data_IF_074261034341
#
_entry.id   IF_074261034341
#
_cell.length_a   1.000
_cell.length_b   1.000
_cell.length_c   1.000
_cell.angle_alpha   90.00
_cell.angle_beta   90.00
_cell.angle_gamma   90.00
#
_symmetry.space_group_name_H-M   'P 1'
#
loop_
_entity.id
_entity.type
_entity.pdbx_description
1 polymer ?
#
# COMPACT_ATOMS: atom_id res chain seq x y z
N UNK A 1 -22.50 -6.51 19.94
CA UNK A 1 -23.98 -6.44 19.90
C UNK A 1 -24.82 -7.60 19.66
N UNK A 2 -24.41 -8.38 18.97
CA UNK A 2 -25.29 -9.64 18.75
C UNK A 2 -25.10 -10.55 19.47
N UNK A 3 -23.61 -10.84 19.90
CA UNK A 3 -23.26 -11.73 20.46
C UNK A 3 -22.31 -11.80 21.54
N UNK A 4 -23.01 -10.97 22.82
CA UNK A 4 -22.36 -10.60 24.41
C UNK A 4 -21.53 -11.64 24.76
N UNK A 5 -20.73 -11.52 25.71
CA UNK A 5 -19.96 -12.59 26.54
C UNK A 5 -20.06 -14.23 25.83
N UNK A 6 -19.40 -14.29 24.61
CA UNK A 6 -18.63 -14.99 23.50
C UNK A 6 -17.16 -14.97 23.99
N UNK A 7 -16.02 -15.96 24.00
CA UNK A 7 -14.84 -15.96 24.00
C UNK A 7 -14.45 -15.87 23.01
N UNK A 8 -13.19 -14.93 22.29
CA UNK A 8 -12.75 -14.78 21.41
C UNK A 8 -11.26 -15.70 21.30
N UNK A 9 -11.75 -15.87 19.78
CA UNK A 9 -10.42 -17.28 19.69
C UNK A 9 -9.83 -16.64 18.73
N UNK A 10 -8.08 -16.44 18.98
CA UNK A 10 -7.60 -15.67 17.46
C UNK A 10 -7.14 -17.18 16.56
N UNK A 11 -6.95 -16.50 15.26
CA UNK A 11 -6.54 -17.36 14.17
C UNK A 11 -5.56 -16.62 13.08
N UNK A 12 -4.74 -17.39 12.81
CA UNK A 12 -3.54 -16.98 12.26
C UNK A 12 -4.39 -16.20 10.58
N UNK A 13 -5.10 -16.53 10.26
CA UNK A 13 -6.24 -15.26 9.41
C UNK A 13 -7.56 -15.36 9.34
N UNK A 14 -8.06 -15.13 8.28
CA UNK A 14 -9.62 -15.14 8.80
C UNK A 14 -10.00 -16.30 7.51
N UNK A 15 -9.36 -16.78 6.88
CA UNK A 15 -10.32 -17.92 5.98
C UNK A 15 -9.35 -19.36 6.95
N UNK A 16 -8.44 -19.04 7.87
CA UNK A 16 -8.01 -20.07 8.22
C UNK A 16 -9.65 -20.44 9.61
N UNK A 17 -9.54 -18.89 10.47
CA UNK A 17 -10.75 -19.12 11.28
C UNK A 17 -12.33 -19.86 10.25
N UNK A 18 -12.59 -19.41 9.07
CA UNK A 18 -13.57 -20.07 8.58
C UNK A 18 -13.40 -21.83 8.48
N UNK A 19 -12.19 -21.99 7.68
CA UNK A 19 -11.62 -23.48 8.37
C UNK A 19 -12.17 -24.01 9.64
N UNK A 20 -11.49 -23.31 10.41
CA UNK A 20 -11.84 -24.23 11.75
C UNK A 20 -13.20 -23.85 12.80
N UNK A 21 -13.89 -23.10 11.99
CA UNK A 21 -15.65 -23.19 12.09
C UNK A 21 -16.42 -24.21 11.73
N UNK A 22 -15.78 -24.42 10.26
CA UNK A 22 -16.29 -25.70 9.47
C UNK A 22 -16.41 -26.94 10.01
N UNK A 23 -15.23 -27.63 10.97
CA UNK A 23 -14.95 -28.34 11.41
C UNK A 23 -15.72 -28.75 13.27
N UNK A 24 -15.78 -27.64 13.79
CA UNK A 24 -16.71 -27.37 14.76
C UNK A 24 -17.95 -26.37 14.81
N UNK A 25 -18.80 -27.45 15.26
CA UNK A 25 -20.27 -26.66 15.41
C UNK A 25 -20.51 -25.79 16.10
N UNK A 26 -19.55 -25.45 17.28
CA UNK A 26 -19.69 -24.66 18.63
C UNK A 26 -19.12 -23.46 18.37
N UNK A 27 -17.93 -23.31 16.85
CA UNK A 27 -17.54 -22.26 16.51
C UNK A 27 -18.27 -21.11 15.53
N UNK A 28 -18.15 -19.74 15.47
CA UNK A 28 -18.07 -19.20 14.65
C UNK A 28 -17.01 -18.61 14.09
N UNK A 29 -17.09 -17.34 12.81
CA UNK A 29 -15.86 -16.99 11.51
C UNK A 29 -16.24 -15.74 11.62
N UNK A 30 -15.25 -15.07 12.03
CA UNK A 30 -15.10 -13.59 10.74
C UNK A 30 -14.72 -13.75 9.46
N UNK A 31 -15.44 -14.08 8.16
CA UNK A 31 -14.22 -14.10 6.84
C UNK A 31 -14.96 -13.72 5.58
N UNK A 32 -14.18 -14.20 4.68
CA UNK A 32 -14.68 -13.75 3.45
C UNK A 32 -15.65 -14.57 3.05
N UNK A 33 -16.68 -14.22 2.14
CA UNK A 33 -17.41 -15.34 1.46
C UNK A 33 -16.68 -16.41 0.51
N UNK A 34 -16.03 -15.75 0.46
CA UNK A 34 -14.45 -16.84 -0.37
C UNK A 34 -14.40 -17.93 0.09
N UNK A 35 -13.95 -18.01 1.75
CA UNK A 35 -13.50 -18.72 2.05
C UNK A 35 -14.55 -19.41 2.77
N UNK A 36 -16.07 -18.80 3.29
CA UNK A 36 -16.88 -20.33 3.37
C UNK A 36 -17.09 -20.66 2.28
N UNK A 37 -17.06 -20.19 0.62
CA UNK A 37 -17.03 -21.64 -0.16
C UNK A 37 -16.26 -22.16 -0.88
N UNK A 38 -14.70 -21.77 -0.27
CA UNK A 38 -13.90 -22.62 -0.70
C UNK A 38 -13.97 -23.74 0.85
N UNK A 39 -13.68 -23.84 2.05
CA UNK A 39 -14.56 -24.44 3.20
C UNK A 39 -15.64 -25.30 3.06
N UNK A 40 -16.83 -24.97 2.51
CA UNK A 40 -18.06 -25.40 2.27
C UNK A 40 -18.69 -24.61 3.47
N UNK A 41 -18.46 -23.88 4.33
CA UNK A 41 -18.99 -22.91 5.44
C UNK A 41 -20.23 -22.05 4.73
N UNK A 42 -21.32 -22.01 5.83
CA UNK A 42 -22.45 -21.13 5.79
C UNK A 42 -22.53 -19.36 6.56
N UNK A 43 -22.58 -19.00 5.28
CA UNK A 43 -22.35 -17.92 5.47
C UNK A 43 -24.30 -17.08 6.36
N UNK A 44 -23.45 -17.39 7.67
CA UNK A 44 -24.94 -16.73 8.82
C UNK A 44 -25.38 -14.92 8.60
N UNK A 45 -25.00 -14.39 9.17
CA UNK A 45 -25.17 -13.12 9.13
C UNK A 45 -24.15 -12.18 7.76
N UNK A 46 -24.56 -11.73 6.47
CA UNK A 46 -23.45 -11.00 5.69
C UNK A 46 -23.30 -9.51 6.06
N UNK A 47 -22.03 -8.95 5.69
CA UNK A 47 -22.15 -7.54 6.10
C UNK A 47 -22.27 -7.16 7.57
N UNK A 48 -20.97 -7.71 8.29
CA UNK A 48 -21.05 -7.17 9.76
C UNK A 48 -20.04 -6.36 10.11
N UNK A 49 -19.34 -5.74 9.13
CA UNK A 49 -18.27 -4.79 9.88
C UNK A 49 -18.83 -3.56 10.23
N UNK A 50 -17.89 -2.92 11.45
CA UNK A 50 -18.29 -1.56 11.82
C UNK A 50 -18.67 -0.32 10.54
N UNK A 51 -17.53 -0.84 9.78
CA UNK A 51 -17.65 0.62 8.55
C UNK A 51 -17.73 -0.24 7.39
N UNK A 52 -18.98 0.39 6.61
CA UNK A 52 -18.87 -0.35 5.40
C UNK A 52 -18.42 0.14 3.97
N UNK A 53 -17.21 1.56 4.53
CA UNK A 53 -15.95 1.78 3.43
C UNK A 53 -14.62 1.12 3.76
N UNK A 54 -14.27 0.28 4.34
CA UNK A 54 -13.45 -0.48 4.50
C UNK A 54 -13.11 -1.16 2.89
N UNK A 55 -12.03 -0.54 2.84
CA UNK A 55 -11.41 -0.80 1.31
C UNK A 55 -9.13 -0.99 1.38
N UNK A 56 -9.38 -2.22 0.52
CA UNK A 56 -7.92 -2.52 0.83
C UNK A 56 -7.51 -1.95 -0.71
N UNK A 57 -6.58 -1.37 -1.02
CA UNK A 57 -5.70 -1.44 -2.00
C UNK A 57 -4.68 -2.50 -2.14
N UNK A 58 -5.33 -3.05 -3.18
CA UNK A 58 -3.76 -3.97 -3.52
C UNK A 58 -2.97 -3.26 -5.15
N UNK A 59 -1.55 -3.80 -4.90
CA UNK A 59 -0.80 -3.45 -6.01
C UNK A 59 -0.21 -5.00 -7.08
N UNK A 60 -0.60 -4.87 -8.28
CA UNK A 60 0.36 -6.35 -9.02
C UNK A 60 1.28 -5.45 -9.41
N UNK A 61 2.27 -6.41 -9.08
CA UNK A 61 3.96 -6.55 -8.95
C UNK A 61 4.24 -7.71 -10.33
N UNK A 62 5.16 -6.91 -11.35
CA UNK A 62 5.52 -7.34 -12.56
C UNK A 62 6.68 -6.77 -13.07
N UNK A 63 7.50 -7.72 -13.87
CA UNK A 63 8.66 -7.20 -14.36
C UNK A 63 8.60 -6.78 -15.75
N UNK A 64 9.83 -5.32 -15.77
CA UNK A 64 9.32 -4.76 -16.90
C UNK A 64 8.81 -3.26 -16.90
N UNK A 65 9.04 -2.32 -17.21
CA UNK A 65 8.15 -0.97 -17.60
C UNK A 65 7.15 -1.30 -18.59
N UNK A 66 5.36 -0.32 -18.07
CA UNK A 66 4.42 -0.45 -18.81
C UNK A 66 4.76 0.69 -19.78
N UNK A 67 4.12 1.08 -20.94
CA UNK A 67 3.91 2.27 -21.56
C UNK A 67 2.54 3.13 -20.45
N UNK A 68 2.78 4.30 -21.33
CA UNK A 68 2.03 5.27 -20.69
C UNK A 68 0.86 5.17 -20.79
N UNK A 69 -0.66 5.44 -19.99
CA UNK A 69 -1.68 5.13 -20.26
C UNK A 69 -2.60 6.79 -20.56
N UNK A 70 -1.70 7.72 -20.35
CA UNK A 70 -2.41 8.71 -19.79
C UNK A 70 -2.87 9.15 -18.52
N UNK A 71 -3.49 8.58 -17.77
CA UNK A 71 -3.80 8.72 -17.06
C UNK A 71 -3.34 7.71 -15.40
N UNK A 72 -1.71 7.97 -15.55
CA UNK A 72 -0.90 7.03 -14.54
C UNK A 72 -0.57 7.22 -12.91
N UNK A 73 -0.03 6.72 -12.30
CA UNK A 73 0.63 6.63 -11.06
C UNK A 73 1.67 6.10 -10.93
N UNK A 74 3.30 6.91 -10.16
CA UNK A 74 3.97 6.65 -10.39
C UNK A 74 4.40 5.80 -8.65
N UNK A 75 4.93 5.23 -8.79
CA UNK A 75 5.54 4.33 -6.84
C UNK A 75 7.00 4.90 -7.03
N UNK A 76 7.59 5.23 -5.84
CA UNK A 76 9.08 5.61 -5.85
C UNK A 76 9.81 5.05 -4.85
N UNK A 77 10.68 4.63 -4.31
CA UNK A 77 11.39 4.76 -2.72
C UNK A 77 12.45 5.76 -3.04
N UNK A 78 12.71 6.47 -2.32
CA UNK A 78 13.75 7.71 -2.02
C UNK A 78 14.62 7.33 -0.96
N UNK A 79 15.73 7.05 -1.26
CA UNK A 79 16.76 7.25 -0.25
C UNK A 79 17.55 8.50 0.38
N UNK A 80 17.60 8.95 1.16
CA UNK A 80 18.03 9.80 1.84
C UNK A 80 19.77 9.61 1.98
N UNK A 81 20.73 10.47 1.48
CA UNK A 81 21.96 10.48 1.68
C UNK A 81 22.52 10.49 3.47
N UNK A 82 21.82 11.67 4.04
CA UNK A 82 21.58 11.47 5.58
C UNK A 82 20.33 12.20 5.58
N UNK A 83 19.92 11.89 7.06
CA UNK A 83 18.95 12.16 7.84
C UNK A 83 19.39 13.59 8.61
N UNK A 84 18.72 14.84 7.74
CA UNK A 84 18.77 16.36 8.02
C UNK A 84 17.41 17.16 8.24
N UNK A 85 17.19 18.27 9.04
CA UNK A 85 16.32 19.36 8.83
C UNK A 85 16.20 19.46 7.50
N UNK A 86 14.92 19.88 6.82
CA UNK A 86 14.51 19.93 5.96
C UNK A 86 14.59 19.23 4.22
N UNK A 87 15.49 17.82 4.68
CA UNK A 87 15.27 16.57 3.30
C UNK A 87 14.26 16.41 3.15
N UNK A 88 12.89 16.22 3.95
CA UNK A 88 11.70 15.76 3.43
C UNK A 88 11.22 17.37 2.40
N UNK A 89 11.46 18.57 2.54
CA UNK A 89 10.51 19.54 2.15
C UNK A 89 11.55 19.57 1.01
N UNK A 90 12.89 19.06 0.79
CA UNK A 90 13.61 19.33 -0.37
C UNK A 90 13.00 18.46 -1.27
N UNK A 91 12.52 17.50 -1.04
CA UNK A 91 12.13 16.10 -2.08
C UNK A 91 10.38 16.44 -2.49
N UNK A 92 9.92 17.10 -1.55
CA UNK A 92 8.55 17.78 -1.99
C UNK A 92 8.66 19.26 -3.07
N UNK A 93 9.47 19.80 -2.45
CA UNK A 93 9.84 21.22 -3.60
C UNK A 93 9.89 20.52 -4.94
N UNK A 94 10.78 19.52 -5.16
CA UNK A 94 10.92 18.89 -6.42
C UNK A 94 9.36 18.75 -7.00
N UNK A 95 8.66 17.76 -6.60
CA UNK A 95 7.47 17.53 -7.00
C UNK A 95 6.63 19.07 -7.36
N UNK A 96 6.40 19.93 -5.79
CA UNK A 96 6.13 21.07 -6.53
C UNK A 96 6.18 21.94 -7.91
N UNK A 97 7.39 22.17 -7.88
CA UNK A 97 7.46 23.16 -9.33
C UNK A 97 7.43 22.09 -10.41
N UNK A 98 7.46 20.85 -10.20
CA UNK A 98 7.01 20.32 -11.55
C UNK A 98 5.28 20.10 -11.33
N UNK A 99 4.45 21.01 -10.84
CA UNK A 99 3.20 20.79 -10.49
C UNK A 99 2.51 19.29 -10.53
N UNK A 100 3.58 18.42 -10.06
CA UNK A 100 2.96 16.84 -9.52
C UNK A 100 2.25 16.85 -8.40
N UNK A 101 1.03 16.20 -8.16
CA UNK A 101 -0.21 15.79 -7.44
C UNK A 101 0.28 14.77 -6.81
N UNK A 102 0.94 14.30 -5.22
CA UNK A 102 1.08 13.11 -4.84
C UNK A 102 -0.04 12.88 -4.31
N UNK A 103 0.29 11.16 -4.17
CA UNK A 103 -1.15 10.14 -3.53
C UNK A 103 -0.84 9.57 -2.41
N UNK A 104 0.31 9.37 -2.18
CA UNK A 104 1.26 8.94 -0.48
C UNK A 104 2.30 9.38 -0.63
N UNK A 105 2.73 9.25 0.89
CA UNK A 105 3.85 9.64 1.26
C UNK A 105 3.61 8.91 2.54
N UNK A 106 4.84 8.34 2.47
CA UNK A 106 5.50 7.35 4.25
C UNK A 106 6.57 7.59 4.06
N UNK A 107 6.92 7.92 5.61
CA UNK A 107 8.96 7.28 5.87
C UNK A 107 8.53 5.81 6.73
N UNK A 108 9.75 5.19 5.80
CA UNK A 108 10.30 4.03 6.49
C UNK A 108 11.80 4.24 6.91
N UNK A 109 12.03 3.27 8.11
CA UNK A 109 13.51 3.01 8.42
C UNK A 109 13.97 1.59 7.78
N UNK A 110 15.07 2.46 6.98
CA UNK A 110 15.65 1.24 6.02
C UNK A 110 16.22 -0.03 6.63
N UNK A 111 16.60 0.18 8.20
CA UNK A 111 17.06 -0.77 9.04
C UNK A 111 18.46 -1.38 8.44
N UNK A 112 19.36 -0.05 7.81
CA UNK A 112 20.98 -0.45 7.61
C UNK A 112 21.77 0.40 8.64
N UNK A 113 21.03 1.41 9.18
CA UNK A 113 21.68 2.46 10.51
C UNK A 113 20.77 3.03 11.09
N UNK A 114 20.89 3.20 12.05
CA UNK A 114 20.13 4.08 13.14
C UNK A 114 19.93 5.93 12.16
N UNK A 115 18.67 6.11 11.76
CA UNK A 115 18.46 7.50 11.58
C UNK A 115 18.51 7.01 9.91
N UNK A 116 18.85 6.15 9.34
CA UNK A 116 18.55 5.92 7.79
C UNK A 116 17.14 5.84 6.99
N UNK A 117 16.56 6.59 6.60
CA UNK A 117 15.35 6.83 6.46
C UNK A 117 15.18 7.02 5.10
N UNK A 118 14.10 6.00 4.15
CA UNK A 118 13.58 6.53 2.90
C UNK A 118 12.16 6.76 2.76
N UNK A 119 11.71 7.14 1.72
CA UNK A 119 10.52 8.10 1.56
C UNK A 119 9.76 6.71 0.63
N UNK A 120 8.47 6.58 0.70
CA UNK A 120 7.72 5.59 -0.11
C UNK A 120 6.86 6.96 -0.74
N UNK A 121 6.77 7.07 -1.77
CA UNK A 121 5.72 8.41 -2.16
C UNK A 121 5.03 7.49 -3.64
N UNK A 122 3.68 8.18 -3.89
CA UNK A 122 2.69 7.30 -4.91
C UNK A 122 2.64 8.79 -5.59
N UNK A 123 2.53 9.31 -6.75
CA UNK A 123 2.62 10.33 -7.56
C UNK A 123 1.52 10.39 -8.73
N UNK A 124 1.04 11.70 -9.43
CA UNK A 124 0.19 11.36 -10.30
C UNK A 124 1.09 11.05 -11.46
N UNK A 125 1.19 10.62 -12.37
CA UNK A 125 1.88 11.16 -13.81
C UNK A 125 2.53 9.55 -13.67
N UNK A 126 3.13 9.39 -15.18
CA UNK A 126 4.32 8.42 -15.96
C UNK A 126 5.72 9.00 -15.95
N UNK A 127 6.33 8.08 -15.31
CA UNK A 127 8.17 8.15 -15.28
C UNK A 127 8.27 8.74 -16.82
N UNK A 128 7.67 8.89 -17.68
CA UNK A 128 8.10 9.33 -19.26
C UNK A 128 7.55 10.56 -19.31
N UNK A 129 6.87 10.98 -18.81
CA UNK A 129 6.33 12.38 -18.61
C UNK A 129 7.49 13.48 -18.13
N UNK A 130 7.40 14.67 -19.11
CA UNK A 130 8.82 15.27 -18.84
C UNK A 130 8.74 16.19 -17.85
N UNK A 131 7.34 16.63 -16.89
CA UNK A 131 7.68 17.07 -15.43
C UNK A 131 8.02 15.61 -14.33
N UNK A 132 7.71 14.60 -14.15
CA UNK A 132 8.39 13.81 -13.57
C UNK A 132 9.53 13.16 -13.93
N UNK A 133 9.95 13.38 -15.05
CA UNK A 133 11.32 12.81 -15.41
C UNK A 133 12.53 14.42 -15.15
N UNK A 134 12.03 15.45 -14.51
CA UNK A 134 12.34 16.76 -14.65
C UNK A 134 13.00 16.36 -13.02
N UNK A 135 11.76 16.64 -12.23
CA UNK A 135 11.92 16.38 -10.83
C UNK A 135 12.82 15.24 -10.47
N UNK A 136 12.24 13.93 -11.25
CA UNK A 136 13.67 12.50 -10.73
C UNK A 136 14.82 12.96 -10.85
N UNK A 137 15.30 13.17 -11.39
CA UNK A 137 17.01 13.69 -12.12
C UNK A 137 17.04 14.92 -11.55
N UNK A 138 16.71 15.45 -10.89
CA UNK A 138 17.15 16.31 -9.90
C UNK A 138 17.09 16.05 -8.76
N UNK A 139 16.15 15.09 -8.39
CA UNK A 139 16.48 14.56 -7.02
C UNK A 139 17.30 13.14 -7.11
N UNK A 140 18.01 12.45 -8.26
CA UNK A 140 19.25 11.58 -8.32
C UNK A 140 20.15 12.41 -8.18
N UNK A 141 20.10 13.79 -8.24
CA UNK A 141 21.67 14.45 -7.82
C UNK A 141 21.58 15.26 -6.07
N UNK A 142 20.61 14.59 -5.52
CA UNK A 142 20.68 15.28 -4.02
C UNK A 142 20.29 14.29 -3.48
N UNK A 143 19.70 12.74 -3.71
CA UNK A 143 19.34 11.62 -3.01
C UNK A 143 20.79 10.43 -2.86
N UNK A 144 20.57 9.33 -2.34
CA UNK A 144 21.68 8.44 -2.28
C UNK A 144 21.05 7.74 -3.57
N UNK A 145 20.03 7.36 -4.03
CA UNK A 145 19.32 6.74 -4.49
C UNK A 145 17.55 6.88 -5.01
N UNK A 146 17.50 6.78 -5.92
CA UNK A 146 16.04 6.82 -6.50
C UNK A 146 15.59 6.07 -7.24
N UNK A 147 14.91 5.00 -6.82
CA UNK A 147 14.25 3.69 -7.05
C UNK A 147 12.66 4.03 -7.56
N UNK A 148 12.36 3.52 -8.64
CA UNK A 148 11.63 3.76 -9.39
C UNK A 148 10.99 2.39 -9.67
N UNK A 149 9.21 2.36 -8.79
CA UNK A 149 9.02 1.04 -8.17
C UNK A 149 8.03 0.85 -9.62
N UNK A 150 7.41 1.44 -10.34
CA UNK A 150 6.35 1.37 -11.82
C UNK A 150 5.52 2.58 -11.35
N UNK A 151 5.66 3.01 -12.87
CA UNK A 151 4.67 3.71 -13.48
C UNK A 151 3.63 2.77 -14.00
N UNK A 152 1.77 2.97 -14.19
CA UNK A 152 0.77 1.65 -13.88
C UNK A 152 -0.84 3.05 -13.47
N UNK A 153 -1.59 2.47 -14.58
CA UNK A 153 -2.88 2.86 -14.58
C UNK A 153 -3.33 3.60 -13.30
N UNK A 154 -3.83 4.42 -13.25
CA UNK A 154 -4.85 5.03 -12.07
C UNK A 154 -5.99 4.33 -11.43
N UNK A 155 -6.14 3.45 -10.84
CA UNK A 155 -7.38 2.52 -9.75
C UNK A 155 -8.44 4.09 -9.53
#
# INVERSE_FOLDING_TARGET
>A
RNLPGRSIIAANSTAEAVQHAVGDPTIAAVGTRLAAELWGGEVREPAIEDYAGNQTRFVVIGRGLRPRTGSDKTSLALFLQADKPGALLMILSEFAYGGINLTKLQSRPTKRALGDYMFYIDLEGHVEDQAVKTALDCLRLKLREVKVLGSFPRA
#
